data_IF_770171655947
#
_entry.id   IF_770171655947
#
_cell.length_a   1.000
_cell.length_b   1.000
_cell.length_c   1.000
_cell.angle_alpha   90.00
_cell.angle_beta   90.00
_cell.angle_gamma   90.00
#
_symmetry.space_group_name_H-M   'P 1'
#
loop_
_entity.id
_entity.type
_entity.pdbx_description
1 polymer ?
#
# COMPACT_ATOMS: atom_id res chain seq x y z
N UNK A 1 -5.11 25.22 -1.82
CA UNK A 1 -4.16 25.81 -1.01
C UNK A 1 -5.42 25.95 0.51
N UNK A 2 -4.68 25.47 1.22
CA UNK A 2 -5.56 25.51 2.79
C UNK A 2 -5.17 26.51 3.36
N UNK A 3 -5.50 27.40 4.04
CA UNK A 3 -5.57 28.66 4.27
C UNK A 3 -5.01 28.35 5.57
N UNK A 4 -3.57 29.48 5.15
CA UNK A 4 -2.67 29.43 6.43
C UNK A 4 -3.19 30.28 7.84
N UNK A 5 -3.88 30.47 7.51
CA UNK A 5 -4.74 31.74 8.97
C UNK A 5 -5.19 30.66 9.97
N UNK A 6 -5.31 29.50 9.40
CA UNK A 6 -5.78 28.14 10.03
C UNK A 6 -4.25 26.94 10.75
N UNK A 7 -3.81 27.52 11.42
CA UNK A 7 -2.46 26.78 11.78
C UNK A 7 -3.09 25.51 12.23
N UNK A 8 -3.34 24.35 11.73
CA UNK A 8 -4.10 23.37 11.29
C UNK A 8 -3.13 22.09 10.91
N UNK A 9 -3.06 21.02 11.61
CA UNK A 9 -2.75 19.86 10.52
C UNK A 9 -1.06 19.58 10.46
N UNK A 10 -0.25 20.09 12.13
CA UNK A 10 0.95 19.80 11.79
C UNK A 10 1.85 18.32 12.08
N UNK A 11 2.52 18.66 10.68
CA UNK A 11 3.34 17.77 10.20
C UNK A 11 2.40 17.02 9.07
N UNK A 12 0.88 17.16 8.75
CA UNK A 12 0.03 16.86 7.55
C UNK A 12 0.46 17.23 6.45
N UNK A 13 1.06 18.27 6.03
CA UNK A 13 1.42 18.50 4.73
C UNK A 13 1.65 17.77 3.58
N UNK A 14 1.02 17.97 2.76
CA UNK A 14 1.04 16.72 1.36
C UNK A 14 2.31 16.89 0.87
N UNK A 15 3.36 18.37 1.47
CA UNK A 15 4.76 17.75 0.95
C UNK A 15 5.69 16.92 1.40
N UNK A 16 5.37 16.52 2.34
CA UNK A 16 5.71 15.16 3.09
C UNK A 16 5.06 14.05 2.35
N UNK A 17 4.06 13.59 2.35
CA UNK A 17 3.83 12.70 1.62
C UNK A 17 4.52 12.25 -0.10
N UNK A 18 4.47 13.64 -0.77
CA UNK A 18 5.24 13.95 -1.81
C UNK A 18 6.91 12.92 -1.52
N UNK A 19 7.19 14.04 -0.72
CA UNK A 19 8.78 13.69 -0.40
C UNK A 19 8.68 12.32 0.03
N UNK A 20 7.97 11.42 1.04
CA UNK A 20 8.30 9.94 0.98
C UNK A 20 7.81 9.48 -0.19
N UNK A 21 7.43 9.70 -0.74
CA UNK A 21 6.82 8.79 -2.37
C UNK A 21 8.35 8.45 -2.94
N UNK A 22 8.66 10.01 -3.36
CA UNK A 22 9.85 10.09 -4.59
C UNK A 22 11.04 9.56 -3.62
N UNK A 23 11.36 9.85 -2.62
CA UNK A 23 12.46 9.37 -1.94
C UNK A 23 12.65 7.74 -1.43
N UNK A 24 11.32 7.33 -0.70
CA UNK A 24 11.03 6.11 -0.19
C UNK A 24 10.37 5.01 -1.32
N UNK A 25 9.74 5.35 -2.14
CA UNK A 25 8.81 4.51 -2.66
C UNK A 25 8.73 4.74 -4.19
N UNK A 26 10.13 5.72 -5.10
CA UNK A 26 10.01 5.99 -6.30
C UNK A 26 10.61 4.52 -7.31
N UNK A 27 10.61 3.49 -6.50
CA UNK A 27 11.30 2.70 -7.64
C UNK A 27 10.51 0.92 -7.34
N UNK A 28 9.05 1.17 -7.14
CA UNK A 28 8.58 0.08 -7.40
C UNK A 28 9.04 -1.22 -5.99
N UNK A 29 8.74 -2.10 -6.33
CA UNK A 29 9.01 -3.30 -5.63
C UNK A 29 10.25 -3.27 -4.64
N UNK A 30 11.35 -2.54 -5.55
CA UNK A 30 12.70 -2.17 -4.89
C UNK A 30 12.48 -1.11 -3.93
N UNK A 31 11.94 -0.51 -3.83
CA UNK A 31 11.67 1.03 -3.14
C UNK A 31 11.87 0.93 -2.04
N UNK A 32 13.38 1.28 -0.70
CA UNK A 32 13.36 1.08 0.62
C UNK A 32 12.26 1.11 1.49
N UNK A 33 11.54 1.77 1.15
CA UNK A 33 10.05 1.76 1.70
C UNK A 33 9.04 0.34 1.87
N UNK A 34 9.57 -0.66 0.72
CA UNK A 34 8.43 -2.18 0.59
C UNK A 34 9.81 -3.07 1.22
N UNK A 35 11.01 -2.49 1.24
CA UNK A 35 12.09 -4.09 1.47
C UNK A 35 12.36 -3.61 2.96
N UNK A 36 12.03 -2.58 3.29
CA UNK A 36 12.24 -2.18 5.06
C UNK A 36 11.02 -1.46 5.94
N UNK A 37 9.61 -2.11 5.28
CA UNK A 37 8.53 -1.68 5.40
C UNK A 37 8.46 -2.26 7.24
N UNK A 38 9.13 -2.83 7.65
CA UNK A 38 9.14 -2.73 9.37
C UNK A 38 9.48 -1.74 9.86
N UNK A 39 10.96 -0.97 9.20
CA UNK A 39 11.55 0.45 9.65
C UNK A 39 10.37 1.75 9.34
N UNK A 40 9.67 1.41 8.26
CA UNK A 40 8.79 2.40 7.35
C UNK A 40 7.39 2.47 7.58
N UNK A 41 6.71 1.42 8.51
CA UNK A 41 5.19 0.99 9.14
C UNK A 41 5.30 1.06 10.35
N UNK A 42 4.54 1.94 10.99
CA UNK A 42 4.72 3.65 11.00
C UNK A 42 5.67 4.41 10.44
N UNK A 43 5.61 5.46 9.51
CA UNK A 43 6.94 6.65 9.61
C UNK A 43 6.97 7.11 11.06
N UNK A 44 8.40 7.03 10.90
CA UNK A 44 9.38 7.21 12.12
C UNK A 44 8.92 8.84 12.68
N UNK A 45 8.97 9.18 13.36
CA UNK A 45 9.24 10.68 13.99
C UNK A 45 10.38 11.34 13.50
N UNK A 46 11.65 10.48 13.20
CA UNK A 46 13.19 10.60 12.85
C UNK A 46 12.84 10.84 11.80
N UNK A 47 12.18 10.16 10.89
CA UNK A 47 12.25 10.09 9.33
C UNK A 47 11.08 11.40 9.04
N UNK A 48 10.22 12.11 9.71
CA UNK A 48 10.02 13.44 9.60
C UNK A 48 10.58 14.33 10.05
N UNK A 49 11.38 14.10 10.94
CA UNK A 49 12.30 15.55 11.02
C UNK A 49 12.98 15.61 10.08
N UNK A 50 14.20 14.24 9.72
CA UNK A 50 14.79 14.68 8.35
C UNK A 50 14.09 15.47 7.14
N UNK A 51 12.85 15.18 7.42
CA UNK A 51 12.44 15.57 6.14
C UNK A 51 11.79 16.87 6.30
N UNK A 52 11.57 17.65 7.82
CA UNK A 52 11.45 19.13 7.53
C UNK A 52 12.92 19.54 8.15
N UNK A 53 13.60 19.03 7.89
CA UNK A 53 15.44 18.93 8.35
C UNK A 53 15.79 19.77 6.67
N UNK A 54 15.31 18.68 6.48
CA UNK A 54 15.56 19.00 4.49
C UNK A 54 14.92 20.14 3.83
N UNK A 55 14.03 20.30 4.25
CA UNK A 55 12.86 21.22 3.79
C UNK A 55 13.50 22.88 4.74
N UNK A 56 13.67 22.80 5.74
CA UNK A 56 14.23 23.72 6.67
C UNK A 56 15.97 24.45 5.37
N UNK A 57 16.54 23.87 5.57
CA UNK A 57 17.52 23.47 4.58
C UNK A 57 17.73 23.94 3.34
N UNK A 58 16.82 23.82 2.64
CA UNK A 58 16.41 24.14 1.10
C UNK A 58 15.26 25.77 1.07
N UNK A 59 15.02 26.25 2.27
CA UNK A 59 14.22 27.25 2.38
C UNK A 59 15.02 28.01 2.83
N UNK A 60 16.50 27.82 3.60
CA UNK A 60 17.45 28.78 3.83
C UNK A 60 18.34 29.49 2.20
N UNK A 61 18.44 28.16 0.91
CA UNK A 61 18.93 28.53 0.25
C UNK A 61 18.39 29.46 -0.76
N UNK A 62 17.17 29.82 -0.70
CA UNK A 62 16.07 30.39 -1.17
C UNK A 62 15.51 32.14 -0.52
N UNK A 63 16.34 31.67 0.65
CA UNK A 63 15.99 32.75 1.75
C UNK A 63 16.01 34.61 1.84
N UNK A 64 17.46 34.35 0.38
CA UNK A 64 17.53 35.70 -0.42
C UNK A 64 15.97 36.09 -1.53
N UNK A 65 15.01 35.28 -1.83
CA UNK A 65 14.63 34.66 -3.17
C UNK A 65 15.62 34.74 -4.30
N UNK A 66 16.92 34.26 -3.86
CA UNK A 66 17.74 33.95 -5.34
C UNK A 66 18.11 32.71 -4.86
N UNK A 67 18.51 31.74 -5.62
CA UNK A 67 19.10 30.67 -5.06
C UNK A 67 20.66 30.45 -5.09
N UNK A 68 21.08 30.18 -3.46
CA UNK A 68 22.19 30.29 -2.91
C UNK A 68 22.55 28.91 -3.14
N UNK A 69 23.64 28.34 -4.36
CA UNK A 69 24.08 26.99 -3.92
C UNK A 69 25.32 27.05 -2.74
N UNK A 70 25.30 25.84 -1.48
CA UNK A 70 25.73 26.70 -0.80
C UNK A 70 27.17 25.83 -0.71
N UNK A 71 28.17 26.49 -0.55
CA UNK A 71 29.75 25.40 -0.37
C UNK A 71 29.86 24.46 0.56
N UNK A 72 30.79 23.61 0.28
CA UNK A 72 31.32 22.37 1.59
C UNK A 72 30.65 22.88 2.62
N UNK A 73 31.37 23.76 3.36
CA UNK A 73 31.20 24.44 4.48
C UNK A 73 29.55 24.60 4.87
N UNK A 74 28.63 24.99 3.93
CA UNK A 74 27.64 24.82 4.67
C UNK A 74 26.02 23.74 3.78
N UNK A 75 26.97 22.83 3.67
CA UNK A 75 26.25 21.65 2.44
C UNK A 75 25.54 20.45 3.96
N UNK A 76 24.42 20.33 3.21
CA UNK A 76 23.56 19.57 3.84
C UNK A 76 24.36 18.14 4.72
N UNK A 77 24.41 18.06 5.90
CA UNK A 77 25.58 17.51 6.58
C UNK A 77 25.44 17.12 7.70
N UNK A 78 25.05 16.09 8.46
CA UNK A 78 24.23 15.58 9.90
C UNK A 78 25.36 16.41 10.38
N UNK A 79 26.74 16.91 10.65
CA UNK A 79 27.20 18.13 11.61
C UNK A 79 26.41 19.36 11.67
N UNK A 80 26.44 20.18 10.25
CA UNK A 80 25.27 21.22 10.04
C UNK A 80 24.73 21.34 10.33
N UNK A 81 23.47 20.24 10.09
CA UNK A 81 21.91 20.26 10.70
C UNK A 81 21.41 19.55 11.74
N UNK A 82 22.75 18.61 12.63
CA UNK A 82 21.81 17.84 13.62
C UNK A 82 21.22 18.48 14.78
N UNK A 83 21.52 19.91 14.52
CA UNK A 83 20.50 20.84 15.86
C UNK A 83 19.40 21.04 15.25
N UNK A 84 19.67 21.57 14.02
CA UNK A 84 17.58 21.60 13.70
C UNK A 84 17.21 19.84 13.62
N UNK A 85 17.91 19.33 13.65
CA UNK A 85 17.20 17.46 13.19
C UNK A 85 16.98 17.81 14.66
N UNK A 86 17.57 17.63 15.88
CA UNK A 86 17.49 17.54 17.16
C UNK A 86 15.73 18.48 17.78
N UNK A 87 16.10 19.64 17.31
CA UNK A 87 14.89 20.63 17.38
C UNK A 87 13.57 19.81 16.82
N UNK A 88 13.68 19.67 15.32
CA UNK A 88 12.43 18.85 14.98
C UNK A 88 11.72 17.97 15.77
N UNK A 89 12.64 16.75 15.88
CA UNK A 89 12.22 15.77 16.64
C UNK A 89 11.64 15.74 18.11
N UNK A 90 12.32 17.05 18.60
CA UNK A 90 11.44 16.89 19.49
C UNK A 90 10.15 18.15 19.38
N UNK A 91 10.03 18.88 18.76
CA UNK A 91 8.64 19.18 18.55
C UNK A 91 7.52 17.88 18.37
N UNK A 92 8.12 16.90 17.17
CA UNK A 92 7.57 15.87 16.88
C UNK A 92 6.77 15.07 17.61
N UNK A 93 8.14 14.83 18.72
CA UNK A 93 7.58 13.98 20.14
C UNK A 93 6.66 14.55 20.61
N UNK A 94 6.97 16.06 20.95
CA UNK A 94 5.97 17.18 21.53
C UNK A 94 4.46 16.73 20.61
N UNK A 95 3.96 16.77 19.30
CA UNK A 95 2.95 16.53 18.60
C UNK A 95 2.46 15.21 19.20
N UNK A 96 3.26 14.14 19.18
CA UNK A 96 2.74 12.76 19.46
C UNK A 96 2.28 12.46 21.15
N UNK A 97 2.65 13.57 21.41
CA UNK A 97 2.50 13.14 23.30
C UNK A 97 1.38 14.15 23.25
N UNK A 98 0.45 14.91 22.74
CA UNK A 98 -0.46 15.38 22.59
C UNK A 98 -1.88 13.91 22.35
N UNK A 99 -1.35 13.57 21.40
CA UNK A 99 -2.36 12.48 20.85
C UNK A 99 -1.84 11.17 20.29
N UNK A 100 -0.69 10.56 20.79
CA UNK A 100 -0.22 9.27 21.08
C UNK A 100 -0.94 8.23 19.43
N UNK A 101 -2.22 8.36 19.69
CA UNK A 101 -3.02 7.26 19.03
C UNK A 101 -3.31 7.73 17.59
N UNK A 102 -4.32 8.58 17.83
CA UNK A 102 -4.26 10.21 16.47
C UNK A 102 -3.19 9.91 15.78
N UNK A 103 -1.72 10.14 16.31
CA UNK A 103 -0.18 10.05 15.57
C UNK A 103 0.00 9.26 14.73
N UNK A 104 -0.19 7.81 15.49
CA UNK A 104 0.15 6.62 15.14
C UNK A 104 -0.77 6.69 13.96
N UNK A 105 -1.55 6.56 14.11
CA UNK A 105 -2.27 6.27 12.84
C UNK A 105 -2.54 7.48 11.47
N UNK A 106 -2.26 8.77 11.83
CA UNK A 106 -1.62 9.80 10.52
C UNK A 106 -0.80 9.06 10.08
N UNK A 107 0.26 8.36 11.22
CA UNK A 107 2.04 7.97 10.35
C UNK A 107 1.69 6.81 9.75
N UNK A 108 0.73 5.90 10.02
CA UNK A 108 0.87 4.64 9.70
C UNK A 108 -0.15 4.96 7.90
N UNK A 109 -1.06 5.40 7.76
CA UNK A 109 -2.23 6.25 7.05
C UNK A 109 -0.75 6.90 5.69
N UNK A 110 0.19 7.52 6.27
CA UNK A 110 0.80 8.21 5.31
C UNK A 110 1.77 6.89 5.01
N UNK A 111 2.52 6.31 5.25
CA UNK A 111 2.89 4.96 5.15
C UNK A 111 2.20 4.08 3.92
N UNK A 112 0.72 3.71 4.17
CA UNK A 112 -0.16 3.17 3.49
C UNK A 112 -0.52 3.52 2.03
N UNK A 113 -0.70 4.94 2.25
CA UNK A 113 -0.91 6.12 1.02
C UNK A 113 0.19 6.11 0.35
N UNK A 114 1.99 5.79 0.44
CA UNK A 114 3.02 5.98 -0.19
C UNK A 114 3.05 4.53 -1.10
N UNK A 115 2.61 3.73 -0.20
CA UNK A 115 2.63 2.16 -0.66
C UNK A 115 1.64 1.71 -2.18
N UNK A 116 0.60 2.51 -1.62
CA UNK A 116 -0.22 2.09 -2.43
C UNK A 116 -0.16 2.23 -3.85
N UNK A 117 0.66 4.11 -3.85
CA UNK A 117 0.90 4.42 -5.09
C UNK A 117 2.06 4.45 -6.03
N UNK A 118 2.58 2.93 -5.39
CA UNK A 118 4.08 2.57 -5.68
C UNK A 118 3.54 1.52 -6.44
N UNK A 119 2.31 1.01 -6.42
CA UNK A 119 1.65 0.04 -7.73
C UNK A 119 2.41 -1.24 -7.27
N UNK A 120 2.55 -1.61 -6.31
CA UNK A 120 2.86 -3.01 -5.91
C UNK A 120 1.90 -3.80 -5.36
N UNK A 121 1.03 -3.24 -4.75
CA UNK A 121 -0.29 -3.52 -4.53
C UNK A 121 -1.67 -3.92 -5.01
N UNK A 122 -1.87 -4.96 -5.36
CA UNK A 122 -3.07 -5.07 -6.61
C UNK A 122 -3.94 -4.17 -6.29
N UNK A 123 -4.32 -3.35 -6.97
CA UNK A 123 -5.61 -2.33 -6.95
C UNK A 123 -6.46 -3.04 -6.30
N UNK A 124 -6.88 -1.92 -5.10
CA UNK A 124 -7.71 -2.73 -4.19
C UNK A 124 -9.62 -2.91 -4.89
N UNK A 125 -9.71 -4.07 -5.13
CA UNK A 125 -11.08 -4.54 -6.10
C UNK A 125 -12.13 -4.07 -4.98
N UNK A 126 -12.38 -2.76 -5.32
CA UNK A 126 -13.99 -1.90 -4.73
C UNK A 126 -14.61 -3.28 -4.96
N UNK A 127 -15.48 -3.88 -3.65
CA UNK A 127 -16.15 -4.44 -4.07
C UNK A 127 -17.40 -4.25 -4.39
N UNK A 128 -17.28 -5.38 -5.82
CA UNK A 128 -18.32 -5.50 -6.68
C UNK A 128 -19.79 -5.19 -5.93
N UNK A 129 -19.82 -6.07 -4.70
CA UNK A 129 -21.20 -6.00 -3.83
C UNK A 129 -20.85 -4.85 -2.99
N UNK A 130 -21.55 -3.85 -3.37
CA UNK A 130 -21.74 -2.61 -2.22
C UNK A 130 -23.05 -2.84 -1.41
N UNK A 131 -23.25 -2.23 -0.38
CA UNK A 131 -24.32 -2.32 0.68
C UNK A 131 -25.92 -2.46 -0.22
N UNK A 132 -26.21 -1.64 -1.26
CA UNK A 132 -26.65 -1.33 -1.87
C UNK A 132 -27.15 -2.75 -2.97
N UNK A 133 -26.06 -2.90 -3.81
CA UNK A 133 -26.10 -4.13 -4.53
C UNK A 133 -26.52 -5.16 -3.56
N UNK A 134 -25.87 -5.57 -2.32
CA UNK A 134 -25.98 -6.57 -1.43
C UNK A 134 -27.90 -6.71 -1.15
N UNK A 135 -28.21 -5.81 -0.80
CA UNK A 135 -30.01 -5.12 -0.48
C UNK A 135 -30.98 -5.91 -1.63
N UNK A 136 -30.19 -5.15 -3.17
CA UNK A 136 -30.84 -5.87 -5.00
C UNK A 136 -31.04 -7.57 -4.68
N UNK A 137 -29.77 -7.75 -4.61
CA UNK A 137 -29.49 -9.62 -4.34
C UNK A 137 -30.44 -10.30 -3.43
N UNK A 138 -30.28 -9.72 -1.99
CA UNK A 138 -31.26 -10.33 -1.02
C UNK A 138 -32.81 -10.01 -1.61
N UNK A 139 -33.24 -9.28 -2.16
CA UNK A 139 -34.55 -9.37 -2.34
C UNK A 139 -34.67 -10.10 -3.63
N UNK A 140 -33.69 -10.56 -4.62
CA UNK A 140 -34.12 -11.58 -5.73
C UNK A 140 -33.74 -12.74 -5.37
N UNK A 141 -32.87 -13.06 -4.11
CA UNK A 141 -32.62 -14.66 -3.95
C UNK A 141 -34.29 -14.52 -3.02
N UNK A 142 -34.68 -13.65 -2.36
CA UNK A 142 -35.71 -13.79 -1.49
C UNK A 142 -36.78 -14.20 -2.19
N UNK A 143 -36.83 -13.94 -3.82
CA UNK A 143 -38.12 -14.39 -4.88
C UNK A 143 -37.87 -15.58 -5.52
N UNK A 144 -36.75 -16.66 -5.39
CA UNK A 144 -36.32 -17.61 -6.14
C UNK A 144 -36.66 -18.83 -4.46
N UNK A 145 -37.11 -19.55 -4.60
CA UNK A 145 -37.82 -20.58 -3.67
C UNK A 145 -36.84 -22.01 -3.90
N UNK A 146 -35.98 -21.84 -4.57
CA UNK A 146 -34.92 -23.28 -4.89
C UNK A 146 -35.55 -24.35 -5.13
N UNK A 147 -37.19 -24.12 -6.02
CA UNK A 147 -37.44 -25.72 -6.50
C UNK A 147 -36.98 -26.20 -7.57
N UNK A 148 -36.04 -26.72 -7.94
CA UNK A 148 -35.81 -27.28 -9.07
C UNK A 148 -36.89 -28.27 -8.77
N UNK A 149 -37.84 -28.50 -10.15
CA UNK A 149 -38.79 -29.22 -10.19
C UNK A 149 -37.50 -31.30 -10.18
N UNK A 150 -38.46 -31.70 -8.84
CA UNK A 150 -37.81 -32.90 -9.11
C UNK A 150 -38.97 -33.28 -10.40
N UNK A 151 -37.78 -33.80 -11.08
CA UNK A 151 -38.85 -35.39 -12.28
C UNK A 151 -39.26 -35.78 -12.10
N UNK A 152 -40.71 -36.55 -11.79
CA UNK A 152 -40.98 -37.81 -11.15
C UNK A 152 -40.58 -38.90 -11.73
N UNK A 153 -40.44 -39.59 -11.33
CA UNK A 153 -39.69 -41.00 -12.07
C UNK A 153 -41.01 -41.33 -12.50
N UNK A 154 -40.86 -41.88 -13.58
CA UNK A 154 -41.80 -42.94 -14.21
C UNK A 154 -41.22 -44.59 -14.16
N UNK A 155 -41.23 -45.21 -13.84
CA UNK A 155 -40.72 -47.04 -13.72
C UNK A 155 -41.53 -47.79 -15.03
N UNK A 156 -41.10 -47.83 -16.00
CA UNK A 156 -41.74 -48.60 -16.53
C UNK A 156 -40.82 -49.68 -17.36
N UNK A 157 -40.45 -50.62 -16.88
CA UNK A 157 -40.31 -52.54 -17.19
C UNK A 157 -39.76 -52.51 -18.66
N UNK A 158 -38.51 -53.76 -18.56
CA UNK A 158 -37.96 -54.32 -19.34
C UNK A 158 -37.32 -54.18 -20.70
N UNK A 159 -35.67 -54.65 -20.58
CA UNK A 159 -34.79 -54.53 -21.54
C UNK A 159 -33.47 -54.95 -21.53
N UNK A 160 -33.19 -56.19 -21.29
CA UNK A 160 -32.13 -57.28 -20.58
C UNK A 160 -31.05 -56.67 -21.82
N UNK A 161 -29.76 -56.46 -21.34
CA UNK A 161 -28.32 -57.45 -21.78
C UNK A 161 -27.82 -56.79 -23.41
N UNK A 162 -27.02 -56.59 -23.56
CA UNK A 162 -25.81 -57.09 -24.38
C UNK A 162 -24.49 -56.16 -23.77
N UNK A 163 -23.31 -57.20 -23.93
CA UNK A 163 -21.89 -56.82 -23.90
C UNK A 163 -21.71 -56.31 -24.79
N UNK A 164 -20.06 -55.26 -24.51
CA UNK A 164 -19.20 -54.48 -25.13
C UNK A 164 -17.99 -54.43 -24.48
N UNK A 165 -17.10 -55.27 -24.24
CA UNK A 165 -15.69 -55.04 -23.96
C UNK A 165 -15.12 -54.47 -25.03
N UNK A 166 -13.82 -53.51 -24.22
CA UNK A 166 -12.96 -52.93 -25.07
C UNK A 166 -11.68 -52.19 -23.70
N UNK A 167 -10.82 -52.35 -22.99
CA UNK A 167 -9.83 -51.92 -24.06
C UNK A 167 -9.20 -50.72 -23.77
N UNK A 168 -7.93 -50.39 -23.64
CA UNK A 168 -6.50 -50.82 -22.99
C UNK A 168 -5.37 -50.08 -22.85
N UNK A 169 -4.51 -50.13 -22.05
CA UNK A 169 -3.52 -49.27 -21.39
C UNK A 169 -3.51 -48.42 -21.79
N UNK A 170 -2.77 -47.35 -20.70
CA UNK A 170 -1.18 -47.58 -20.25
C UNK A 170 -0.43 -46.27 -21.61
N UNK A 171 0.38 -45.48 -20.79
CA UNK A 171 1.67 -45.76 -19.54
C UNK A 171 2.21 -44.67 -19.86
N UNK A 172 2.54 -43.68 -18.72
CA UNK A 172 4.00 -44.24 -18.16
C UNK A 172 4.99 -42.52 -18.94
N UNK A 173 5.30 -41.78 -18.06
CA UNK A 173 6.33 -41.05 -17.34
C UNK A 173 7.28 -39.80 -17.91
N UNK A 174 7.87 -39.76 -17.33
CA UNK A 174 8.59 -38.22 -17.87
C UNK A 174 10.08 -38.14 -18.30
N UNK A 175 10.40 -37.13 -18.15
CA UNK A 175 12.31 -36.92 -18.16
C UNK A 175 12.30 -35.24 -18.19
N UNK A 176 12.81 -34.43 -17.41
CA UNK A 176 14.26 -34.10 -17.13
C UNK A 176 14.89 -33.75 -18.28
N UNK A 177 15.97 -32.62 -18.46
CA UNK A 177 16.61 -32.02 -17.03
C UNK A 177 17.74 -30.62 -18.08
N UNK A 178 17.97 -29.41 -17.31
CA UNK A 178 18.20 -28.29 -16.92
C UNK A 178 19.56 -28.60 -18.07
N UNK A 179 20.08 -27.34 -18.79
CA UNK A 179 21.51 -27.07 -18.56
C UNK A 179 22.08 -25.97 -19.41
N UNK A 180 22.31 -24.43 -19.10
CA UNK A 180 23.22 -24.35 -19.25
C UNK A 180 24.72 -23.58 -19.90
N UNK A 181 25.04 -22.90 -20.00
CA UNK A 181 26.46 -22.53 -20.79
C UNK A 181 26.25 -22.01 -22.44
N UNK A 182 26.27 -20.41 -22.41
CA UNK A 182 27.71 -19.74 -23.07
C UNK A 182 27.29 -18.51 -22.21
#
# INVERSE_FOLDING_TARGET
MKDTAKLTGFAENSVFQLILRLVCFAHGDASRGIVFSRFFNPVSLETLALFMTQINHVMCQWSSGIYRRHGKSQAFTEVNNSVYHAEYLQELRNWEAVNTEVVLKIRKRMYLRAREKSGIDPPAIKAVITGDLKARMVSELAARTGETDTEDEKDDDMGSMQEGEGSDNGAVVPIDTATASD
#
